data_IF_115134870712
#
_entry.id   IF_115134870712
#
_cell.length_a   1.000
_cell.length_b   1.000
_cell.length_c   1.000
_cell.angle_alpha   90.00
_cell.angle_beta   90.00
_cell.angle_gamma   90.00
#
_symmetry.space_group_name_H-M   'P 1'
#
loop_
_entity.id
_entity.type
_entity.pdbx_description
1 polymer ?
#
# COMPACT_ATOMS: atom_id res chain seq x y z
N UNK A 1 -31.73 -9.51 6.82
CA UNK A 1 -31.23 -10.96 7.41
C UNK A 1 -29.64 -11.17 6.56
N UNK A 2 -29.93 -11.20 5.27
CA UNK A 2 -29.29 -11.75 4.77
C UNK A 2 -28.07 -11.19 4.46
N UNK A 3 -27.74 -10.04 4.11
CA UNK A 3 -27.31 -8.67 3.59
C UNK A 3 -26.81 -8.70 4.95
N UNK A 4 -26.46 -8.76 6.13
CA UNK A 4 -25.94 -8.60 7.10
C UNK A 4 -24.57 -9.46 7.39
N UNK A 5 -25.00 -10.64 7.30
CA UNK A 5 -24.03 -11.65 6.90
C UNK A 5 -22.70 -11.06 6.34
N UNK A 6 -23.42 -11.42 4.78
CA UNK A 6 -22.36 -10.90 3.76
C UNK A 6 -21.49 -9.54 4.08
N UNK A 7 -22.27 -8.74 4.29
CA UNK A 7 -21.16 -7.44 5.06
C UNK A 7 -20.28 -7.81 5.83
N UNK A 8 -20.51 -8.73 6.42
CA UNK A 8 -19.62 -9.03 7.75
C UNK A 8 -18.87 -10.18 7.03
N UNK A 9 -18.92 -10.70 6.57
CA UNK A 9 -17.87 -11.52 5.68
C UNK A 9 -17.01 -10.82 5.00
N UNK A 10 -17.10 -9.98 4.11
CA UNK A 10 -16.85 -8.86 3.25
C UNK A 10 -15.82 -7.97 3.92
N UNK A 11 -16.24 -7.52 4.86
CA UNK A 11 -15.29 -6.61 6.38
C UNK A 11 -14.16 -7.64 6.62
N UNK A 12 -14.56 -8.87 7.05
CA UNK A 12 -13.39 -9.94 7.54
C UNK A 12 -12.73 -10.16 6.58
N UNK A 13 -12.70 -10.40 5.12
CA UNK A 13 -11.92 -10.89 4.25
C UNK A 13 -10.85 -9.76 3.66
N UNK A 14 -11.63 -8.27 3.73
CA UNK A 14 -11.06 -6.55 3.79
C UNK A 14 -9.70 -6.58 5.11
N UNK A 15 -10.35 -6.85 5.87
CA UNK A 15 -9.17 -6.30 7.12
C UNK A 15 -8.12 -7.75 7.05
N UNK A 16 -8.42 -8.39 6.19
CA UNK A 16 -6.95 -10.30 6.37
C UNK A 16 -6.12 -9.40 5.08
N UNK A 17 -6.40 -8.64 3.80
CA UNK A 17 -5.74 -8.45 3.11
C UNK A 17 -4.96 -6.90 3.69
N UNK A 18 -5.71 -6.05 4.48
CA UNK A 18 -4.88 -4.86 4.24
C UNK A 18 -4.18 -5.55 5.52
N UNK A 19 -3.98 -6.18 6.54
CA UNK A 19 -2.64 -6.64 7.20
C UNK A 19 -1.66 -7.11 6.16
N UNK A 20 -1.53 -7.59 5.64
CA UNK A 20 -0.77 -8.65 4.82
C UNK A 20 0.06 -7.69 3.71
N UNK A 21 -0.47 -6.19 3.23
CA UNK A 21 0.25 -5.73 3.01
C UNK A 21 1.11 -4.72 3.79
N UNK A 22 2.99 -4.47 2.69
CA UNK A 22 3.21 -4.09 3.61
C UNK A 22 4.09 -3.03 2.62
N UNK A 23 4.58 -2.03 2.87
CA UNK A 23 5.55 -0.99 2.41
C UNK A 23 7.14 -0.93 2.42
N UNK A 24 7.86 -0.68 1.28
CA UNK A 24 8.89 -0.54 1.90
C UNK A 24 9.26 0.53 2.35
N UNK A 25 10.05 1.19 3.42
CA UNK A 25 10.38 2.61 3.56
C UNK A 25 11.86 2.44 3.96
N UNK A 26 12.31 4.19 3.91
CA UNK A 26 14.07 4.42 4.67
C UNK A 26 13.47 4.76 5.91
N UNK A 27 14.22 4.35 6.67
CA UNK A 27 14.15 4.88 7.82
C UNK A 27 15.39 4.51 8.73
N UNK A 28 16.28 5.59 9.35
CA UNK A 28 17.77 5.23 9.69
C UNK A 28 18.89 4.48 8.87
N UNK A 29 18.40 5.05 7.58
CA UNK A 29 19.31 5.42 6.09
C UNK A 29 19.17 3.67 6.04
N UNK A 30 18.03 2.68 6.69
CA UNK A 30 18.00 1.26 5.91
C UNK A 30 16.38 1.11 5.59
N UNK A 31 16.62 0.27 4.84
CA UNK A 31 15.20 -0.23 3.92
C UNK A 31 14.62 -0.95 4.86
N UNK A 32 13.06 -0.92 5.82
CA UNK A 32 12.72 -1.44 6.37
C UNK A 32 11.24 -1.82 5.63
N UNK A 33 10.53 -3.12 5.79
CA UNK A 33 9.15 -3.12 5.35
C UNK A 33 8.53 -3.08 6.47
N UNK A 34 7.43 -2.25 6.45
CA UNK A 34 6.25 -1.87 7.34
C UNK A 34 5.11 -2.01 7.20
N UNK A 35 4.23 -2.56 7.75
CA UNK A 35 2.68 -2.53 7.57
C UNK A 35 2.25 -1.25 7.20
N UNK A 36 1.35 -1.42 5.88
CA UNK A 36 0.73 -0.33 5.44
C UNK A 36 0.25 0.84 6.75
N UNK A 37 -0.47 -0.03 7.15
CA UNK A 37 -0.52 0.65 8.95
C UNK A 37 -0.36 1.58 9.47
N UNK A 38 1.14 1.51 9.44
CA UNK A 38 2.30 2.27 10.14
C UNK A 38 3.08 3.13 9.30
N UNK A 39 2.43 3.27 8.19
CA UNK A 39 3.33 4.34 7.07
C UNK A 39 2.41 6.23 7.63
N UNK A 40 3.66 6.54 7.93
CA UNK A 40 3.21 8.09 7.99
C UNK A 40 3.53 8.94 6.86
N UNK A 41 2.90 10.05 7.05
CA UNK A 41 3.06 11.52 6.08
C UNK A 41 4.54 11.71 6.44
N UNK A 42 5.31 11.70 5.77
CA UNK A 42 6.48 12.56 5.85
C UNK A 42 7.88 11.37 5.76
N UNK A 43 6.86 9.66 5.76
CA UNK A 43 8.46 8.50 5.20
C UNK A 43 8.61 8.73 3.68
N UNK A 44 10.38 8.05 4.00
CA UNK A 44 10.43 7.78 1.94
C UNK A 44 9.68 6.60 1.70
N UNK A 45 8.98 6.15 1.05
CA UNK A 45 9.15 4.90 0.62
C UNK A 45 9.89 4.95 -0.56
N UNK A 46 10.49 3.26 -0.54
CA UNK A 46 11.08 2.59 -1.15
C UNK A 46 10.26 1.70 -2.34
N UNK A 47 10.26 2.03 -3.72
CA UNK A 47 9.44 1.32 -4.46
C UNK A 47 9.98 0.45 -5.40
N UNK A 48 10.06 -0.78 -5.82
CA UNK A 48 10.43 -1.77 -6.93
C UNK A 48 9.55 -1.86 -7.80
N UNK A 49 9.58 -2.20 -8.94
CA UNK A 49 8.72 -2.98 -10.21
C UNK A 49 7.85 -3.82 -9.57
N UNK A 50 6.70 -3.57 -9.46
CA UNK A 50 5.23 -4.39 -8.72
C UNK A 50 4.78 -4.04 -7.75
N UNK A 51 5.68 -3.15 -7.06
CA UNK A 51 4.89 -3.00 -5.88
C UNK A 51 3.21 -2.19 -6.30
N UNK A 52 2.65 -2.02 -4.79
CA UNK A 52 1.24 -1.76 -4.93
C UNK A 52 1.72 -0.29 -4.75
N UNK A 53 1.30 1.05 -4.88
CA UNK A 53 1.37 2.48 -4.35
C UNK A 53 0.81 2.66 -3.06
N UNK A 54 1.33 2.25 -2.16
CA UNK A 54 0.06 2.11 -0.56
C UNK A 54 -0.38 3.74 -0.52
N UNK A 55 0.01 4.64 -0.85
CA UNK A 55 -0.06 6.07 -0.84
C UNK A 55 -0.24 7.14 -1.56
N UNK A 56 -0.87 8.22 -1.65
CA UNK A 56 -0.37 9.19 -2.99
C UNK A 56 1.12 10.04 -1.91
N UNK A 57 1.99 10.31 -2.99
CA UNK A 57 3.26 10.92 -3.18
C UNK A 57 3.93 11.63 -3.60
N UNK A 58 5.42 12.24 -3.07
CA UNK A 58 5.84 13.18 -4.00
C UNK A 58 6.80 12.43 -4.16
N UNK A 59 7.34 11.86 -5.70
CA UNK A 59 8.91 11.62 -6.40
C UNK A 59 10.15 12.08 -6.13
N UNK A 60 10.76 11.98 -5.34
CA UNK A 60 12.16 12.37 -4.61
C UNK A 60 13.04 11.99 -5.48
N UNK A 61 13.30 10.95 -6.26
CA UNK A 61 14.11 9.92 -6.57
C UNK A 61 13.52 8.95 -7.59
N UNK A 62 13.57 8.82 -8.76
CA UNK A 62 13.31 8.18 -9.73
C UNK A 62 14.24 6.64 -10.86
N UNK A 63 14.48 6.60 -10.94
CA UNK A 63 15.09 6.08 -12.11
C UNK A 63 13.76 4.89 -13.32
N UNK A 64 13.48 5.36 -14.77
CA UNK A 64 12.58 4.85 -15.48
C UNK A 64 11.21 4.66 -14.39
N UNK A 65 10.93 5.52 -13.49
CA UNK A 65 9.16 5.42 -13.24
C UNK A 65 7.98 4.98 -14.12
N UNK A 66 7.76 3.69 -14.45
CA UNK A 66 6.74 3.45 -15.21
C UNK A 66 5.59 3.32 -14.09
N UNK A 67 4.61 3.77 -13.99
CA UNK A 67 3.14 3.28 -12.97
C UNK A 67 1.93 3.22 -13.72
N UNK A 68 1.24 2.05 -13.57
CA UNK A 68 -0.04 2.18 -14.62
C UNK A 68 -0.94 2.46 -13.47
N UNK A 69 -1.99 3.04 -14.21
CA UNK A 69 -3.11 3.61 -13.65
C UNK A 69 -3.99 2.97 -14.13
N UNK A 70 -4.18 1.72 -14.49
CA UNK A 70 -5.38 1.17 -15.38
C UNK A 70 -6.19 0.43 -14.27
N UNK A 71 -6.15 0.37 -12.76
CA UNK A 71 -6.74 0.27 -11.83
C UNK A 71 -7.50 1.41 -11.07
N UNK A 72 -7.58 2.42 -11.45
CA UNK A 72 -7.84 3.90 -10.87
C UNK A 72 -8.79 4.21 -11.84
N UNK A 73 -8.55 4.27 -13.61
CA UNK A 73 -9.62 4.81 -14.30
C UNK A 73 -10.39 3.61 -15.48
N UNK A 74 -10.19 2.16 -15.01
CA UNK A 74 -10.82 0.81 -15.66
C UNK A 74 -11.85 0.40 -15.00
#
# INVERSE_FOLDING_TARGET
>A
FNDWRKERQFRGLQNKIEKDQQASVIRDNVIQQIPISELVVGDLCFIKYGDLLPADGLIVQSSDLKTDESSITG
#
